data_IF_526230824585
#
_entry.id   IF_526230824585
#
_cell.length_a   1.000
_cell.length_b   1.000
_cell.length_c   1.000
_cell.angle_alpha   90.00
_cell.angle_beta   90.00
_cell.angle_gamma   90.00
#
_symmetry.space_group_name_H-M   'P 1'
#
loop_
_entity.id
_entity.type
_entity.pdbx_description
1 polymer ?
#
# COMPACT_ATOMS: atom_id res chain seq x y z
N UNK A 1 -8.09 -13.09 -20.37
CA UNK A 1 -6.45 -11.98 -19.39
C UNK A 1 -7.22 -11.74 -18.42
N UNK A 2 -6.85 -11.34 -17.11
CA UNK A 2 -7.26 -10.18 -16.68
C UNK A 2 -5.96 -8.83 -16.69
N UNK A 3 -6.65 -8.10 -17.11
CA UNK A 3 -6.21 -6.87 -17.83
C UNK A 3 -6.33 -5.87 -16.65
N UNK A 4 -4.62 -5.05 -15.64
CA UNK A 4 -4.78 -4.61 -14.90
C UNK A 4 -4.99 -3.38 -15.24
N UNK A 5 -5.88 -2.93 -16.30
CA UNK A 5 -6.31 -1.65 -16.50
C UNK A 5 -8.02 -1.30 -15.81
N UNK A 6 -8.05 -0.08 -16.30
CA UNK A 6 -9.92 0.71 -15.69
C UNK A 6 -10.36 -0.23 -16.31
N UNK A 7 -10.35 -0.44 -17.64
CA UNK A 7 -11.74 -1.28 -17.95
C UNK A 7 -11.68 -2.66 -17.45
N UNK A 8 -10.73 -3.20 -17.44
CA UNK A 8 -10.78 -4.88 -17.15
C UNK A 8 -10.70 -4.91 -15.34
N UNK A 9 -10.72 -3.87 -14.57
CA UNK A 9 -10.88 -4.15 -13.45
C UNK A 9 -12.25 -3.68 -12.83
N UNK A 10 -13.02 -2.40 -13.80
CA UNK A 10 -14.15 -2.37 -13.82
C UNK A 10 -14.83 -3.00 -14.59
N UNK A 11 -14.52 -3.83 -15.30
CA UNK A 11 -15.79 -5.28 -15.80
C UNK A 11 -15.65 -6.46 -14.66
N UNK A 12 -14.71 -7.03 -13.93
CA UNK A 12 -14.33 -7.47 -13.39
C UNK A 12 -15.39 -7.34 -12.13
N UNK A 13 -15.03 -5.69 -11.36
CA UNK A 13 -15.81 -5.60 -10.12
C UNK A 13 -17.34 -5.78 -10.65
N UNK A 14 -17.54 -5.44 -11.39
CA UNK A 14 -19.31 -5.39 -11.65
C UNK A 14 -19.51 -6.50 -12.32
N UNK A 15 -19.18 -6.98 -12.57
CA UNK A 15 -19.32 -8.90 -12.71
C UNK A 15 -19.38 -9.49 -11.87
N UNK A 16 -18.78 -9.49 -10.77
CA UNK A 16 -18.63 -9.92 -9.37
C UNK A 16 -19.59 -9.38 -8.42
N UNK A 17 -19.91 -8.09 -8.60
CA UNK A 17 -21.22 -7.61 -7.60
C UNK A 17 -22.16 -8.26 -8.31
N UNK A 18 -22.53 -8.38 -9.87
CA UNK A 18 -23.70 -8.43 -10.41
C UNK A 18 -23.98 -10.17 -9.94
N UNK A 19 -23.49 -11.07 -10.43
CA UNK A 19 -23.03 -12.43 -9.71
C UNK A 19 -23.42 -12.54 -8.57
N UNK A 20 -23.52 -12.19 -7.91
CA UNK A 20 -23.34 -12.10 -6.00
C UNK A 20 -25.01 -11.57 -5.80
N UNK A 21 -25.49 -11.12 -6.79
CA UNK A 21 -27.20 -10.20 -6.39
C UNK A 21 -26.82 -8.81 -6.32
N UNK A 22 -25.59 -8.33 -5.63
CA UNK A 22 -25.62 -6.95 -5.17
C UNK A 22 -25.81 -5.87 -6.62
N UNK A 23 -26.62 -4.93 -6.38
CA UNK A 23 -27.14 -3.61 -7.02
C UNK A 23 -25.96 -2.62 -7.27
N UNK A 24 -25.71 -2.72 -8.44
CA UNK A 24 -24.37 -0.87 -8.78
C UNK A 24 -24.62 0.03 -7.92
N UNK A 25 -26.01 0.07 -8.16
CA UNK A 25 -26.92 1.46 -7.40
C UNK A 25 -26.81 1.67 -6.06
N UNK A 26 -26.16 0.45 -4.84
CA UNK A 26 -26.04 0.80 -3.85
C UNK A 26 -24.36 0.82 -3.23
N UNK A 27 -23.46 0.70 -4.41
CA UNK A 27 -22.32 1.05 -4.21
C UNK A 27 -21.90 2.16 -3.55
N UNK A 28 -21.77 2.50 -1.65
CA UNK A 28 -21.89 4.10 -1.66
C UNK A 28 -20.27 4.39 -2.20
N UNK A 29 -19.22 3.72 -1.97
CA UNK A 29 -17.93 4.27 -2.03
C UNK A 29 -16.95 3.44 -2.97
N UNK A 30 -15.88 3.57 -3.56
CA UNK A 30 -14.54 3.06 -3.65
C UNK A 30 -13.71 3.35 -2.73
N UNK A 31 -12.78 2.28 -2.22
CA UNK A 31 -11.83 2.42 -1.65
C UNK A 31 -10.58 1.43 -2.29
N UNK A 32 -9.22 1.98 -2.70
CA UNK A 32 -8.36 1.65 -3.49
C UNK A 32 -6.93 1.98 -3.11
N UNK A 33 -6.13 1.78 -3.93
CA UNK A 33 -4.56 2.71 -3.95
C UNK A 33 -4.63 4.00 -4.64
N UNK A 34 -4.09 5.19 -4.46
CA UNK A 34 -4.42 6.16 -5.06
C UNK A 34 -3.81 6.39 -6.31
N UNK A 35 -3.71 5.09 -7.22
CA UNK A 35 -2.79 5.38 -8.73
C UNK A 35 -3.81 5.48 -9.44
N UNK A 36 -3.15 6.11 -10.69
CA UNK A 36 -4.01 6.31 -11.84
C UNK A 36 -5.17 5.50 -12.35
N UNK A 37 -5.06 4.39 -12.20
CA UNK A 37 -5.72 3.23 -13.12
C UNK A 37 -7.35 3.72 -11.67
N UNK A 38 -6.85 3.48 -10.59
CA UNK A 38 -7.93 3.05 -9.26
C UNK A 38 -8.67 4.46 -9.49
N UNK A 39 -8.20 5.39 -9.20
CA UNK A 39 -9.06 6.68 -8.85
C UNK A 39 -8.35 8.25 -9.59
N UNK A 40 -7.81 8.15 -11.08
CA UNK A 40 -7.80 8.86 -11.99
C UNK A 40 -8.61 9.64 -12.35
N UNK A 41 -8.18 10.91 -12.68
CA UNK A 41 -9.47 11.95 -12.85
C UNK A 41 -10.35 11.70 -14.76
N UNK A 42 -9.25 11.44 -15.35
CA UNK A 42 -10.07 10.90 -17.22
C UNK A 42 -10.58 9.33 -17.13
N UNK A 43 -9.54 8.80 -16.71
CA UNK A 43 -9.81 7.27 -17.08
C UNK A 43 -9.28 6.36 -16.00
N UNK A 44 -10.21 5.96 -15.12
CA UNK A 44 -10.31 5.21 -13.88
C UNK A 44 -11.08 4.11 -13.55
N UNK A 45 -10.86 3.80 -12.51
CA UNK A 45 -12.15 2.46 -11.97
C UNK A 45 -13.20 3.51 -11.32
N UNK A 46 -12.72 4.23 -10.43
CA UNK A 46 -13.17 5.23 -10.16
C UNK A 46 -14.25 5.99 -10.97
N UNK A 47 -14.01 6.77 -12.07
CA UNK A 47 -14.54 7.55 -12.91
C UNK A 47 -15.35 6.77 -13.61
N UNK A 48 -15.26 5.42 -13.82
CA UNK A 48 -16.10 4.46 -14.59
C UNK A 48 -17.49 4.18 -14.34
N UNK A 49 -17.33 3.86 -12.86
CA UNK A 49 -18.19 3.62 -11.69
C UNK A 49 -18.99 4.78 -11.57
N UNK A 50 -18.23 6.30 -11.65
CA UNK A 50 -19.29 7.46 -11.04
C UNK A 50 -20.05 7.78 -12.36
N UNK A 51 -19.45 7.44 -13.39
CA UNK A 51 -21.37 7.64 -14.84
C UNK A 51 -22.02 6.72 -14.55
N UNK A 52 -21.82 5.83 -13.75
CA UNK A 52 -22.95 4.71 -13.75
C UNK A 52 -23.95 4.75 -12.27
N UNK A 53 -23.14 5.40 -11.33
CA UNK A 53 -23.41 6.13 -9.67
C UNK A 53 -23.04 7.40 -9.69
N UNK A 54 -23.74 8.34 -10.09
CA UNK A 54 -23.37 9.78 -9.85
C UNK A 54 -22.91 10.11 -8.37
N UNK A 55 -23.66 9.36 -7.32
CA UNK A 55 -23.44 9.62 -6.53
C UNK A 55 -22.20 9.02 -4.96
N UNK A 56 -21.26 8.13 -6.14
CA UNK A 56 -20.15 7.31 -5.50
C UNK A 56 -19.60 8.22 -4.97
N UNK A 57 -18.99 7.55 -3.44
CA UNK A 57 -17.94 8.37 -2.99
C UNK A 57 -16.50 8.25 -3.22
N UNK A 58 -15.45 9.03 -3.54
CA UNK A 58 -13.93 8.25 -3.76
C UNK A 58 -13.67 8.01 -2.75
N UNK A 59 -12.87 7.12 -2.08
CA UNK A 59 -12.45 6.55 -0.56
C UNK A 59 -11.63 6.22 -0.59
N UNK A 60 -10.28 6.66 -1.26
CA UNK A 60 -8.90 6.83 -1.07
C UNK A 60 -8.13 5.87 -0.20
N UNK A 61 -7.35 5.33 -0.86
CA UNK A 61 -6.32 4.55 0.43
C UNK A 61 -5.27 5.49 1.35
N UNK A 62 -5.69 5.98 2.44
CA UNK A 62 -4.83 6.83 3.59
C UNK A 62 -3.45 6.15 3.62
N UNK A 63 -3.27 4.82 4.06
CA UNK A 63 -2.26 4.34 3.84
C UNK A 63 -1.14 4.56 2.94
N UNK A 64 -1.84 5.10 1.63
CA UNK A 64 -0.90 5.35 0.54
C UNK A 64 -0.43 6.82 0.59
N UNK A 65 -1.63 7.98 1.19
CA UNK A 65 -1.35 8.91 1.49
C UNK A 65 -0.02 9.00 2.38
N UNK A 66 -0.05 8.50 4.18
CA UNK A 66 0.92 8.25 5.08
C UNK A 66 2.07 7.75 4.28
N UNK A 67 2.25 7.03 3.13
CA UNK A 67 3.55 6.46 2.78
C UNK A 67 4.03 7.37 1.55
N UNK A 68 3.25 8.16 1.22
CA UNK A 68 3.82 8.80 0.49
C UNK A 68 4.14 10.54 0.48
N UNK A 69 3.34 10.63 1.83
CA UNK A 69 4.09 12.00 2.74
C UNK A 69 5.30 11.42 3.49
N UNK A 70 5.65 10.38 3.42
CA UNK A 70 6.84 9.97 4.88
C UNK A 70 7.92 10.11 3.58
N UNK A 71 7.43 9.27 2.18
CA UNK A 71 8.06 9.51 1.50
C UNK A 71 8.77 10.24 0.59
N UNK A 72 8.37 11.40 0.15
CA UNK A 72 8.21 12.97 0.02
C UNK A 72 9.42 13.48 1.03
N UNK A 73 9.07 13.69 2.18
CA UNK A 73 9.93 13.73 3.09
C UNK A 73 11.21 13.28 3.24
N UNK A 74 11.45 11.40 3.33
CA UNK A 74 12.63 11.25 2.63
C UNK A 74 13.70 11.55 1.72
N UNK A 75 13.20 11.79 1.00
CA UNK A 75 13.66 12.28 -0.57
C UNK A 75 14.45 13.72 -0.25
N UNK A 76 14.01 14.64 0.81
CA UNK A 76 14.25 15.54 1.21
C UNK A 76 15.58 16.01 2.24
N UNK A 77 16.06 14.00 2.78
CA UNK A 77 17.10 13.98 3.66
C UNK A 77 18.41 13.83 2.28
N UNK A 78 19.50 14.63 3.42
CA UNK A 78 20.85 14.27 2.92
C UNK A 78 20.77 12.79 2.55
N UNK A 79 20.43 11.92 3.52
CA UNK A 79 20.57 10.31 3.39
C UNK A 79 19.47 9.73 3.44
N UNK A 80 19.18 8.62 2.64
CA UNK A 80 18.78 7.53 2.53
C UNK A 80 18.17 6.79 3.72
N UNK A 81 17.28 7.29 4.69
CA UNK A 81 17.39 6.12 5.92
C UNK A 81 16.55 5.72 5.69
N UNK A 82 15.81 5.02 4.77
CA UNK A 82 14.65 4.35 4.22
C UNK A 82 15.71 3.29 4.03
N UNK A 83 16.52 3.02 2.74
CA UNK A 83 17.22 2.48 2.50
C UNK A 83 18.82 1.69 3.36
N UNK A 84 18.88 2.80 4.47
CA UNK A 84 19.81 2.17 5.42
C UNK A 84 19.38 1.28 6.58
N UNK A 85 18.25 1.46 6.54
CA UNK A 85 17.38 0.65 7.61
C UNK A 85 17.50 -0.40 7.37
N UNK A 86 16.20 -0.66 5.96
CA UNK A 86 16.63 -1.57 5.19
C UNK A 86 17.89 -2.65 4.58
N UNK A 87 18.76 -2.36 4.74
CA UNK A 87 20.03 -2.92 4.42
C UNK A 87 20.81 -2.75 5.81
N UNK A 88 20.62 -2.84 6.24
CA UNK A 88 20.75 -2.99 8.38
C UNK A 88 19.97 -4.27 8.38
N UNK A 89 18.83 -3.85 8.33
CA UNK A 89 17.71 -5.20 8.68
C UNK A 89 18.08 -6.33 7.65
N UNK A 90 18.49 -6.04 6.26
CA UNK A 90 18.70 -7.57 5.52
C UNK A 90 19.88 -8.25 6.00
N UNK A 91 20.83 -7.25 6.41
CA UNK A 91 22.40 -7.96 6.93
C UNK A 91 22.27 -9.26 7.71
N UNK A 92 21.25 -8.25 9.04
CA UNK A 92 21.13 -9.33 10.19
C UNK A 92 19.97 -10.10 9.61
N UNK A 93 18.93 -10.19 9.03
CA UNK A 93 17.83 -10.85 9.51
C UNK A 93 17.93 -12.43 8.53
N UNK A 94 19.19 -12.65 7.36
CA UNK A 94 19.53 -13.63 6.26
C UNK A 94 20.33 -14.55 7.26
N UNK A 95 20.95 -14.12 8.08
CA UNK A 95 21.93 -15.07 9.19
C UNK A 95 21.82 -15.16 10.30
N UNK A 96 21.15 -16.05 10.84
CA UNK A 96 21.40 -16.64 12.33
C UNK A 96 22.64 -16.36 13.05
N UNK A 97 23.56 -16.50 12.96
CA UNK A 97 24.76 -16.27 13.65
C UNK A 97 25.04 -14.47 13.76
N UNK A 98 25.09 -13.94 12.45
CA UNK A 98 24.64 -12.74 12.39
C UNK A 98 23.58 -11.77 13.49
N UNK A 99 22.15 -12.74 13.48
CA UNK A 99 21.34 -12.49 14.42
C UNK A 99 21.65 -12.49 15.91
N UNK A 100 22.55 -13.01 15.95
CA UNK A 100 23.02 -14.11 17.54
C UNK A 100 23.65 -12.58 17.78
N UNK A 101 24.57 -12.15 16.85
CA UNK A 101 25.75 -11.91 17.07
C UNK A 101 25.46 -10.05 17.57
N UNK A 102 24.59 -9.81 16.82
CA UNK A 102 23.82 -8.62 16.99
C UNK A 102 23.33 -8.96 18.66
N UNK A 103 22.07 -9.39 18.92
CA UNK A 103 21.84 -10.06 19.92
C UNK A 103 22.47 -10.06 21.43
N UNK A 104 23.82 -10.17 21.18
CA UNK A 104 24.84 -9.94 22.16
C UNK A 104 25.24 -8.35 22.38
N UNK A 105 25.20 -7.37 21.08
CA UNK A 105 25.01 -5.98 21.75
C UNK A 105 23.70 -5.43 21.75
N UNK A 106 22.73 -5.86 21.87
CA UNK A 106 21.67 -5.77 22.18
C UNK A 106 21.29 -5.92 24.15
N UNK A 107 21.81 -7.08 24.63
CA UNK A 107 22.23 -7.65 26.03
C UNK A 107 23.22 -6.45 26.51
N UNK A 108 24.54 -6.37 25.84
CA UNK A 108 25.06 -5.40 26.45
C UNK A 108 24.75 -4.29 26.72
N UNK A 109 23.80 -3.55 25.92
CA UNK A 109 23.35 -2.02 26.14
C UNK A 109 22.13 -2.42 26.90
N UNK A 110 21.86 -3.30 27.76
CA UNK A 110 20.17 -3.48 28.43
C UNK A 110 19.55 -2.62 27.46
N UNK A 111 19.17 -3.51 26.47
CA UNK A 111 18.03 -3.23 24.95
C UNK A 111 17.54 -4.47 24.96
N UNK A 112 15.90 -4.68 24.78
CA UNK A 112 15.26 -5.21 24.23
C UNK A 112 15.46 -5.23 22.27
N UNK A 113 15.94 -6.84 21.57
CA UNK A 113 15.78 -6.75 20.57
C UNK A 113 14.80 -6.58 19.80
N UNK A 114 14.11 -6.18 19.73
CA UNK A 114 12.65 -5.58 19.66
C UNK A 114 12.64 -4.65 18.03
N UNK A 115 13.78 -4.21 17.91
CA UNK A 115 13.82 -3.41 16.75
C UNK A 115 13.83 -4.00 15.43
N UNK A 116 14.01 -5.12 15.31
CA UNK A 116 13.88 -6.06 14.21
C UNK A 116 13.10 -6.33 13.78
N UNK A 117 11.40 -6.49 14.69
CA UNK A 117 10.06 -6.97 14.93
C UNK A 117 9.45 -6.05 13.87
N UNK A 118 9.93 -4.82 14.10
CA UNK A 118 9.33 -3.70 13.49
C UNK A 118 9.40 -3.16 12.19
N UNK A 119 9.97 -3.95 11.71
CA UNK A 119 11.12 -3.48 10.07
C UNK A 119 10.18 -4.38 9.40
#
# INVERSE_FOLDING_TARGET
QQHESADGLFVNIKYVLESHGLELEKVSSLGSDNTNVNVGNNHSVFSLFNELIPRLIRGNCYCHVLHNSVKHGNNHLLFDVEAAILKIYSHFCRSSLRSQELGKYFEFVDQEQNVMKYI
#
